data_IF_489798405416
#
_entry.id   IF_489798405416
#
_cell.length_a   1.000
_cell.length_b   1.000
_cell.length_c   1.000
_cell.angle_alpha   90.00
_cell.angle_beta   90.00
_cell.angle_gamma   90.00
#
_symmetry.space_group_name_H-M   'P 1'
#
loop_
_entity.id
_entity.type
_entity.pdbx_description
1 polymer ?
#
# COMPACT_ATOMS: atom_id res chain seq x y z
N UNK A 1 16.12 -17.31 -11.29
CA UNK A 1 14.99 -16.94 -10.17
C UNK A 1 14.03 -18.17 -10.94
N UNK A 2 12.99 -18.62 -10.12
CA UNK A 2 11.98 -19.10 -11.06
C UNK A 2 11.12 -18.15 -11.20
N UNK A 3 10.74 -16.85 -10.43
CA UNK A 3 9.66 -15.81 -10.32
C UNK A 3 9.80 -15.51 -11.49
N UNK A 4 11.19 -14.89 -11.79
CA UNK A 4 11.78 -14.42 -12.68
C UNK A 4 11.91 -14.89 -14.29
N UNK A 5 11.86 -16.04 -14.25
CA UNK A 5 11.35 -16.73 -15.30
C UNK A 5 9.73 -16.79 -15.75
N UNK A 6 9.31 -17.07 -14.76
CA UNK A 6 7.43 -16.87 -15.58
C UNK A 6 7.23 -15.31 -15.68
N UNK A 7 7.73 -14.41 -14.89
CA UNK A 7 7.46 -13.28 -15.10
C UNK A 7 8.05 -12.78 -16.75
N UNK A 8 8.89 -13.07 -17.20
CA UNK A 8 9.20 -13.04 -18.77
C UNK A 8 8.36 -13.59 -19.24
N UNK A 9 7.91 -14.79 -19.26
CA UNK A 9 6.90 -15.44 -20.19
C UNK A 9 6.41 -14.80 -20.30
N UNK A 10 5.81 -14.16 -19.12
CA UNK A 10 4.12 -13.64 -19.18
C UNK A 10 4.45 -12.14 -19.97
N UNK A 11 5.80 -11.01 -19.56
CA UNK A 11 6.07 -10.26 -20.80
C UNK A 11 5.92 -10.33 -22.15
N UNK A 12 6.90 -12.08 -22.19
CA UNK A 12 7.07 -12.78 -23.71
C UNK A 12 5.51 -12.66 -24.63
N UNK A 13 4.81 -13.08 -23.82
CA UNK A 13 3.20 -13.55 -24.40
C UNK A 13 2.45 -11.82 -25.01
N UNK A 14 2.81 -10.89 -24.07
CA UNK A 14 2.68 -9.34 -24.42
C UNK A 14 3.17 -8.75 -25.10
N UNK A 15 4.49 -9.17 -25.30
CA UNK A 15 5.03 -8.36 -26.05
C UNK A 15 5.59 -8.62 -27.36
N UNK A 16 5.52 -10.23 -27.93
CA UNK A 16 5.51 -11.28 -29.16
C UNK A 16 4.11 -11.20 -30.51
N UNK A 17 4.43 -9.52 -30.80
CA UNK A 17 3.42 -9.22 -31.83
C UNK A 17 2.97 -10.11 -32.62
N UNK A 18 4.27 -10.51 -33.60
CA UNK A 18 4.39 -11.50 -34.57
C UNK A 18 3.78 -13.21 -34.15
N UNK A 19 3.76 -13.41 -32.78
CA UNK A 19 3.71 -14.84 -32.21
C UNK A 19 4.49 -15.38 -32.99
N UNK A 20 5.90 -15.55 -32.79
CA UNK A 20 6.74 -16.23 -33.69
C UNK A 20 7.80 -16.67 -32.00
N UNK A 21 7.40 -16.64 -31.05
CA UNK A 21 7.65 -17.29 -29.80
C UNK A 21 9.60 -16.46 -29.74
N UNK A 22 9.72 -15.06 -29.99
CA UNK A 22 10.91 -14.47 -29.89
C UNK A 22 10.53 -13.25 -29.72
N UNK A 23 11.26 -12.27 -29.15
CA UNK A 23 10.93 -10.86 -28.82
C UNK A 23 12.38 -9.74 -29.84
N UNK A 24 11.85 -9.04 -30.94
CA UNK A 24 12.96 -8.60 -31.95
C UNK A 24 12.89 -7.69 -31.26
N UNK A 25 13.73 -6.61 -31.33
CA UNK A 25 14.44 -5.24 -30.76
C UNK A 25 13.11 -4.22 -31.53
N UNK A 26 11.98 -4.30 -32.75
CA UNK A 26 10.92 -3.68 -32.82
C UNK A 26 9.58 -4.02 -31.87
N UNK A 27 9.38 -5.29 -31.57
CA UNK A 27 8.57 -5.49 -30.63
C UNK A 27 8.88 -4.87 -29.16
N UNK A 28 10.26 -5.31 -28.81
CA UNK A 28 10.73 -4.30 -27.56
C UNK A 28 10.46 -2.98 -27.16
N UNK A 29 10.66 -1.87 -28.25
CA UNK A 29 10.79 -0.77 -28.56
C UNK A 29 8.85 -0.28 -28.42
N UNK A 30 8.30 -1.20 -28.52
CA UNK A 30 7.13 -1.35 -28.96
C UNK A 30 6.22 -1.41 -27.20
N UNK A 31 6.57 -2.61 -26.72
CA UNK A 31 6.00 -2.60 -26.15
C UNK A 31 6.90 -2.78 -24.14
N UNK A 32 7.92 -2.58 -24.50
CA UNK A 32 9.16 -2.36 -22.82
C UNK A 32 8.76 -1.00 -22.42
N UNK A 33 8.11 -0.92 -21.53
CA UNK A 33 7.74 1.18 -21.25
C UNK A 33 8.70 1.58 -20.83
N UNK A 34 10.00 0.98 -19.95
CA UNK A 34 11.60 1.48 -19.88
C UNK A 34 11.85 2.03 -21.45
N UNK A 35 11.87 0.98 -22.47
CA UNK A 35 12.33 1.70 -23.72
C UNK A 35 11.83 2.14 -24.41
N UNK A 36 10.52 2.49 -24.51
CA UNK A 36 9.63 3.29 -24.49
C UNK A 36 9.80 4.65 -23.90
N UNK A 37 9.91 5.25 -22.52
CA UNK A 37 10.29 6.05 -22.11
C UNK A 37 11.97 6.55 -22.82
N UNK A 38 12.59 5.72 -22.35
CA UNK A 38 14.00 6.03 -23.01
C UNK A 38 14.55 6.95 -24.65
N UNK A 39 13.55 5.95 -25.44
CA UNK A 39 13.27 5.92 -27.06
C UNK A 39 12.65 7.26 -27.56
N UNK A 40 11.39 7.53 -26.22
CA UNK A 40 10.77 9.13 -26.55
C UNK A 40 11.41 10.49 -26.56
N UNK A 41 12.74 10.17 -25.93
CA UNK A 41 12.85 11.67 -25.29
C UNK A 41 12.03 12.35 -24.11
N UNK A 42 11.65 11.28 -23.69
CA UNK A 42 10.85 11.91 -22.22
C UNK A 42 11.82 11.84 -21.48
N UNK A 43 11.17 13.11 -20.42
CA UNK A 43 12.77 13.24 -19.24
C UNK A 43 12.45 12.25 -18.34
N UNK A 44 13.35 11.59 -17.52
CA UNK A 44 13.22 10.60 -16.25
C UNK A 44 14.14 10.69 -15.50
N UNK A 45 13.80 10.11 -14.07
CA UNK A 45 14.67 9.91 -13.07
C UNK A 45 14.30 8.45 -12.14
N UNK A 46 15.08 8.25 -11.56
CA UNK A 46 14.26 6.94 -11.08
C UNK A 46 14.98 7.50 -8.96
N UNK A 47 14.29 6.74 -8.69
CA UNK A 47 15.24 7.25 -6.94
C UNK A 47 16.21 6.90 -6.25
N UNK A 48 16.94 7.01 -6.94
CA UNK A 48 18.63 6.98 -7.03
C UNK A 48 19.23 8.51 -7.67
N UNK A 49 18.24 9.35 -8.27
CA UNK A 49 18.99 10.42 -8.66
C UNK A 49 19.80 11.09 -7.43
N UNK A 50 20.76 11.87 -7.93
CA UNK A 50 21.49 13.02 -6.79
C UNK A 50 22.19 12.14 -5.47
N UNK A 51 22.41 10.72 -5.57
CA UNK A 51 22.67 10.43 -4.20
C UNK A 51 21.30 9.88 -3.28
N UNK A 52 20.24 9.84 -3.77
CA UNK A 52 19.31 9.45 -2.88
C UNK A 52 18.89 7.83 -2.68
N UNK A 53 19.57 7.09 -3.20
CA UNK A 53 19.93 5.64 -2.89
C UNK A 53 20.19 5.18 -1.33
N UNK A 54 18.89 4.26 -0.70
CA UNK A 54 19.06 3.82 0.35
C UNK A 54 17.88 4.31 1.15
N UNK A 55 17.48 5.88 0.59
CA UNK A 55 16.10 6.44 1.71
C UNK A 55 15.33 6.13 1.55
N UNK A 56 14.89 4.64 1.19
CA UNK A 56 13.65 3.86 0.97
C UNK A 56 12.68 4.04 -0.19
N UNK A 57 11.95 3.62 -1.13
CA UNK A 57 10.98 3.33 -1.98
C UNK A 57 10.49 4.61 -2.55
N UNK A 58 10.92 4.72 -3.58
CA UNK A 58 9.82 6.30 -4.44
C UNK A 58 8.53 5.36 -4.79
N UNK A 59 7.84 5.19 -3.29
CA UNK A 59 6.19 4.62 -3.41
C UNK A 59 4.66 5.02 -4.31
N UNK A 60 4.75 6.66 -4.60
CA UNK A 60 4.15 7.33 -5.14
C UNK A 60 3.16 6.87 -6.41
N UNK A 61 2.40 6.16 -6.95
CA UNK A 61 1.76 5.80 -7.90
C UNK A 61 0.51 7.05 -8.05
N UNK A 62 0.81 7.95 -8.52
CA UNK A 62 -0.05 9.10 -9.29
C UNK A 62 0.57 9.68 -10.38
N UNK A 63 -0.19 10.45 -11.57
CA UNK A 63 0.00 11.36 -12.58
C UNK A 63 -0.64 12.48 -12.05
N UNK A 64 -0.01 13.91 -12.67
CA UNK A 64 -0.84 15.06 -12.64
C UNK A 64 -0.65 15.50 -14.25
N UNK A 65 -1.97 15.68 -15.05
CA UNK A 65 -2.25 16.21 -16.15
C UNK A 65 -3.03 17.01 -16.27
N UNK A 66 -1.86 18.02 -17.28
CA UNK A 66 -2.42 19.26 -17.51
C UNK A 66 -2.77 20.12 -16.48
N UNK A 67 -2.10 20.43 -15.53
CA UNK A 67 -1.89 20.65 -13.74
C UNK A 67 -3.51 20.75 -13.46
N UNK A 68 -4.63 19.60 -13.76
CA UNK A 68 -6.23 20.06 -13.59
C UNK A 68 -6.40 18.58 -12.98
N UNK A 69 -5.48 17.95 -13.82
CA UNK A 69 -6.38 16.27 -12.89
C UNK A 69 -5.17 15.54 -12.06
N UNK A 70 -5.65 15.06 -11.06
CA UNK A 70 -4.63 13.80 -10.40
C UNK A 70 -5.50 12.76 -10.83
N UNK A 71 -4.56 11.29 -11.47
CA UNK A 71 -5.18 10.16 -11.08
C UNK A 71 -3.54 9.81 -10.27
N UNK A 72 -4.34 9.20 -9.23
CA UNK A 72 -3.37 8.44 -8.10
C UNK A 72 -4.35 7.11 -7.50
N UNK A 73 -3.72 6.05 -6.90
CA UNK A 73 -4.00 5.18 -6.49
C UNK A 73 -2.82 3.86 -5.58
N UNK A 74 -3.47 2.41 -5.61
CA UNK A 74 -2.75 1.72 -5.25
C UNK A 74 -2.04 0.79 -6.23
N UNK A 75 -2.19 0.97 -7.59
CA UNK A 75 -1.48 -0.01 -8.44
C UNK A 75 -0.31 0.73 -9.03
N UNK A 76 0.74 -0.20 -8.63
CA UNK A 76 1.98 -0.10 -10.17
C UNK A 76 1.85 -0.12 -11.02
N UNK A 77 2.61 0.97 -12.27
CA UNK A 77 2.06 0.59 -13.75
C UNK A 77 2.69 -0.59 -14.08
N UNK A 78 2.47 -1.86 -13.77
CA UNK A 78 2.88 -2.57 -13.87
C UNK A 78 1.75 -3.16 -14.46
N UNK A 79 2.75 -4.45 -15.04
CA UNK A 79 1.32 -5.82 -16.02
C UNK A 79 0.56 -5.79 -14.67
N UNK A 80 1.01 -7.35 -13.84
CA UNK A 80 0.36 -7.67 -12.71
C UNK A 80 -0.80 -6.66 -12.23
N UNK A 81 -0.23 -5.32 -12.53
CA UNK A 81 -1.44 -4.32 -11.37
C UNK A 81 -2.53 -3.89 -12.24
N UNK A 82 -1.97 -4.53 -13.60
CA UNK A 82 -3.78 -3.97 -14.52
C UNK A 82 -4.08 -5.07 -15.37
N UNK A 83 -3.60 -6.23 -15.55
CA UNK A 83 -3.66 -7.45 -16.21
C UNK A 83 -3.33 -8.75 -15.34
N UNK A 84 -4.67 -9.45 -15.40
CA UNK A 84 -3.54 -11.13 -15.30
C UNK A 84 -2.87 -11.53 -16.02
N UNK A 85 -2.36 -12.70 -15.37
CA UNK A 85 -1.55 -13.47 -16.58
C UNK A 85 -2.01 -13.88 -18.15
N UNK A 86 -1.25 -13.66 -18.72
CA UNK A 86 -1.88 -14.27 -20.37
C UNK A 86 -1.80 -15.63 -20.59
N UNK A 87 -1.24 -16.71 -19.25
CA UNK A 87 -1.47 -18.08 -19.56
C UNK A 87 -1.92 -18.53 -18.49
N UNK A 88 -3.13 -17.61 -17.93
CA UNK A 88 -3.98 -18.16 -16.86
C UNK A 88 -5.14 -17.31 -17.07
N UNK A 89 -6.04 -17.47 -17.18
CA UNK A 89 -7.30 -16.90 -18.10
C UNK A 89 -8.11 -16.42 -16.80
N UNK A 90 -8.40 -16.96 -15.35
CA UNK A 90 -8.51 -17.05 -14.43
C UNK A 90 -7.50 -15.96 -13.55
N UNK A 91 -7.28 -15.39 -13.58
CA UNK A 91 -6.42 -14.52 -12.94
C UNK A 91 -7.29 -13.06 -13.81
N UNK A 92 -7.19 -11.78 -12.75
CA UNK A 92 -7.32 -10.83 -12.93
C UNK A 92 -6.09 -9.63 -13.06
N UNK A 93 -5.26 -10.00 -12.44
CA UNK A 93 -4.25 -9.03 -12.07
C UNK A 93 -4.71 -8.34 -10.60
N UNK A 94 -3.56 -7.88 -9.85
CA UNK A 94 -3.90 -7.40 -8.19
C UNK A 94 -5.23 -6.72 -8.48
N UNK A 95 -5.33 -7.48 -6.89
CA UNK A 95 -6.79 -5.95 -6.46
C UNK A 95 -6.33 -5.03 -6.41
N UNK A 96 -6.43 -3.71 -6.95
CA UNK A 96 -6.04 -2.41 -7.20
C UNK A 96 -6.94 -1.10 -6.88
N UNK A 97 -7.25 -0.03 -6.82
CA UNK A 97 -8.18 0.81 -6.90
C UNK A 97 -7.33 2.04 -7.61
N UNK A 98 -7.93 3.00 -8.17
CA UNK A 98 -7.36 3.90 -8.80
C UNK A 98 -8.71 5.19 -8.97
N UNK A 99 -8.28 6.10 -8.54
CA UNK A 99 -8.78 7.52 -8.24
C UNK A 99 -8.59 8.38 -9.27
N UNK A 100 -9.40 8.84 -9.91
CA UNK A 100 -8.95 10.38 -11.17
C UNK A 100 -9.87 11.74 -10.59
N UNK A 101 -9.44 12.51 -9.96
CA UNK A 101 -9.75 14.01 -9.77
C UNK A 101 -9.40 15.23 -10.34
N UNK A 102 -10.54 15.50 -10.76
CA UNK A 102 -10.13 16.79 -11.43
C UNK A 102 -10.12 18.13 -10.69
N UNK A 103 -9.63 17.91 -10.46
CA UNK A 103 -9.00 19.29 -9.69
C UNK A 103 -7.65 19.95 -9.64
N UNK A 104 -8.01 21.38 -10.00
CA UNK A 104 -6.31 22.27 -9.95
C UNK A 104 -5.84 22.50 -8.80
N UNK A 105 -6.65 22.29 -7.66
CA UNK A 105 -5.97 22.57 -6.38
C UNK A 105 -5.04 21.39 -6.00
N UNK A 106 -5.92 20.76 -5.91
CA UNK A 106 -5.37 19.15 -6.00
C UNK A 106 -4.39 18.81 -6.73
N UNK A 107 -4.25 19.01 -7.61
CA UNK A 107 -2.91 18.76 -8.92
C UNK A 107 -2.12 19.99 -8.75
N UNK A 108 -1.90 21.06 -7.77
CA UNK A 108 -0.69 21.67 -7.64
C UNK A 108 -0.51 21.25 -6.15
N UNK A 109 -0.89 20.30 -5.34
CA UNK A 109 -0.04 19.42 -4.53
C UNK A 109 0.51 18.57 -4.68
N UNK A 110 -0.07 17.55 -5.55
CA UNK A 110 0.87 16.78 -6.08
C UNK A 110 2.33 16.87 -7.14
N UNK A 111 2.06 18.38 -7.58
CA UNK A 111 3.04 18.71 -8.78
C UNK A 111 3.89 19.28 -7.81
N UNK A 112 3.58 19.96 -6.74
CA UNK A 112 4.43 20.19 -5.29
C UNK A 112 5.07 19.12 -4.84
N UNK A 113 4.89 18.06 -4.71
CA UNK A 113 5.53 16.70 -4.26
C UNK A 113 6.38 15.49 -5.70
N UNK A 114 5.68 16.14 -6.82
CA UNK A 114 6.69 15.87 -7.73
C UNK A 114 7.89 16.52 -7.66
N UNK A 115 7.79 17.87 -8.42
CA UNK A 115 9.18 18.89 -8.50
C UNK A 115 9.97 18.85 -7.21
N UNK A 116 9.33 18.27 -5.36
CA UNK A 116 11.22 18.42 -5.11
C UNK A 116 11.70 16.66 -5.32
N UNK A 117 10.51 15.57 -5.88
CA UNK A 117 11.38 14.55 -5.87
C UNK A 117 12.20 14.73 -7.58
N UNK A 118 11.64 15.61 -8.62
CA UNK A 118 12.52 16.45 -9.80
C UNK A 118 13.82 16.93 -9.53
N UNK A 119 13.35 18.42 -8.76
CA UNK A 119 14.31 19.03 -8.87
C UNK A 119 14.29 19.78 -10.22
N UNK A 120 15.60 20.14 -11.04
CA UNK A 120 15.76 20.75 -12.09
C UNK A 120 15.61 19.97 -13.12
N UNK A 121 15.66 18.31 -12.86
CA UNK A 121 15.67 17.04 -13.70
C UNK A 121 16.95 16.43 -14.28
N UNK A 122 17.08 15.35 -14.92
CA UNK A 122 17.80 14.79 -15.36
C UNK A 122 19.24 15.50 -16.24
N UNK A 123 20.44 15.56 -15.85
CA UNK A 123 21.44 16.28 -15.92
C UNK A 123 21.67 17.97 -16.28
N UNK A 124 20.73 18.66 -14.70
CA UNK A 124 20.67 19.64 -14.35
C UNK A 124 21.38 19.49 -12.51
N UNK A 125 20.97 20.32 -11.86
CA UNK A 125 21.69 20.33 -10.66
C UNK A 125 21.49 18.53 -9.94
N UNK A 126 22.23 18.29 -8.77
CA UNK A 126 22.15 17.48 -7.96
C UNK A 126 21.03 17.86 -6.88
N UNK A 127 19.82 18.13 -6.93
CA UNK A 127 18.90 18.87 -6.26
C UNK A 127 17.71 18.00 -6.39
N UNK A 128 17.43 16.98 -6.58
CA UNK A 128 16.25 15.92 -6.56
C UNK A 128 16.13 15.30 -4.88
N UNK A 129 15.28 15.03 -4.43
CA UNK A 129 15.10 14.47 -3.08
C UNK A 129 14.20 13.71 -2.96
N UNK A 130 14.68 12.53 -2.67
CA UNK A 130 13.76 11.34 -1.90
C UNK A 130 13.69 10.77 -0.90
N UNK A 131 12.74 10.57 -0.55
CA UNK A 131 12.45 9.34 1.20
C UNK A 131 12.86 10.81 2.14
N UNK A 132 13.47 10.64 3.20
CA UNK A 132 14.00 11.23 4.29
C UNK A 132 14.99 12.76 4.29
N UNK A 133 15.10 12.90 2.38
CA UNK A 133 16.00 13.93 2.36
C UNK A 133 14.70 15.08 1.53
N UNK A 134 13.78 14.61 1.75
CA UNK A 134 12.32 15.76 1.98
C UNK A 134 12.16 16.23 2.78
N UNK A 135 12.08 18.19 2.31
CA UNK A 135 11.23 18.32 4.14
C UNK A 135 10.38 17.80 4.20
N UNK A 136 9.62 18.06 5.60
CA UNK A 136 8.13 17.27 6.46
C UNK A 136 7.43 18.31 5.61
N UNK A 137 6.47 17.30 5.23
CA UNK A 137 5.23 18.00 4.59
C UNK A 137 3.70 18.03 5.56
N UNK A 138 3.00 19.03 5.84
CA UNK A 138 2.04 19.31 6.66
C UNK A 138 0.43 18.19 5.80
N UNK A 139 -0.01 17.85 6.49
CA UNK A 139 -1.39 17.42 6.24
C UNK A 139 -2.32 18.19 5.63
N UNK A 140 -2.81 19.14 4.18
CA UNK A 140 -3.15 19.82 3.88
C UNK A 140 -4.62 19.45 3.63
N UNK A 141 -5.23 20.40 3.51
CA UNK A 141 -7.08 19.94 3.75
C UNK A 141 -7.74 20.78 2.35
N UNK A 142 -8.60 20.59 1.55
CA UNK A 142 -9.00 21.22 0.46
C UNK A 142 -10.71 20.55 0.26
N UNK A 143 -11.51 20.83 -0.61
CA UNK A 143 -12.64 20.80 -0.83
C UNK A 143 -13.05 20.21 -2.49
N UNK A 144 -13.27 19.37 -3.02
CA UNK A 144 -13.25 19.45 -4.49
C UNK A 144 -14.77 18.18 -4.58
N UNK A 145 -15.50 19.39 -5.52
CA UNK A 145 -17.16 19.09 -5.82
C UNK A 145 -18.23 18.21 -4.14
N UNK A 146 -17.70 19.22 -2.97
CA UNK A 146 -18.29 19.10 -2.01
C UNK A 146 -17.72 17.97 -1.14
N UNK A 147 -16.50 17.15 -1.98
CA UNK A 147 -15.78 16.26 -1.08
C UNK A 147 -14.94 17.04 0.24
N UNK A 148 -14.67 16.34 0.93
CA UNK A 148 -13.70 17.03 1.78
C UNK A 148 -12.44 16.02 1.83
N UNK A 149 -11.30 16.42 1.66
CA UNK A 149 -9.81 15.80 1.39
C UNK A 149 -8.84 16.11 2.05
N UNK A 150 -7.97 15.69 2.84
CA UNK A 150 -6.72 15.33 3.51
C UNK A 150 -6.35 14.78 2.75
N UNK A 151 -4.75 15.20 2.55
CA UNK A 151 -3.88 14.95 1.88
C UNK A 151 -2.59 14.42 2.79
N UNK A 152 -1.48 13.65 3.38
CA UNK A 152 -0.47 13.70 3.35
C UNK A 152 0.51 12.52 2.52
N UNK A 153 1.44 13.72 2.00
CA UNK A 153 2.93 12.89 1.31
C UNK A 153 3.75 12.11 3.24
N UNK A 154 4.31 11.15 2.76
CA UNK A 154 5.56 10.70 3.61
C UNK A 154 6.51 10.83 2.46
N UNK A 155 7.38 10.51 3.21
CA UNK A 155 8.12 10.05 4.69
C UNK A 155 8.13 11.36 5.84
N UNK A 156 8.05 10.81 6.93
CA UNK A 156 8.27 11.74 7.96
C UNK A 156 9.46 11.10 8.80
N UNK A 157 10.09 12.45 9.17
CA UNK A 157 11.65 12.02 10.30
C UNK A 157 10.90 11.48 11.58
N UNK A 158 11.78 10.66 11.85
CA UNK A 158 11.53 9.51 13.15
C UNK A 158 10.31 10.24 14.55
N UNK A 159 10.87 11.90 14.48
CA UNK A 159 10.93 12.32 15.60
C UNK A 159 9.82 13.17 15.41
N UNK A 160 9.19 13.61 14.46
CA UNK A 160 8.13 14.24 13.57
C UNK A 160 6.59 13.63 14.79
N UNK A 161 5.91 14.94 15.77
CA UNK A 161 5.04 14.48 16.49
C UNK A 161 3.68 13.73 15.33
N UNK A 162 3.49 12.28 15.76
CA UNK A 162 2.71 11.57 15.71
C UNK A 162 1.26 11.91 14.57
N UNK A 163 0.18 12.86 15.22
CA UNK A 163 -0.68 13.34 14.64
C UNK A 163 -0.21 14.18 13.41
N UNK A 164 0.86 14.23 12.94
CA UNK A 164 1.08 15.11 11.77
C UNK A 164 1.73 14.44 10.74
N UNK A 165 1.76 12.81 11.03
CA UNK A 165 2.21 11.94 10.48
C UNK A 165 0.77 11.03 9.52
N UNK A 166 1.27 10.72 8.43
CA UNK A 166 0.68 10.00 7.80
C UNK A 166 -0.22 8.22 8.55
N UNK A 167 0.40 7.88 9.45
CA UNK A 167 -0.43 6.98 10.64
C UNK A 167 -0.97 7.89 11.71
N UNK A 168 -0.69 8.83 11.92
CA UNK A 168 -1.55 9.72 13.03
C UNK A 168 -3.40 10.37 11.92
N UNK A 169 -3.07 10.75 10.73
CA UNK A 169 -4.50 11.24 10.52
C UNK A 169 -5.11 9.33 9.70
N UNK A 170 -4.65 8.47 9.70
CA UNK A 170 -4.96 7.01 9.56
C UNK A 170 -5.78 6.89 11.23
N UNK A 171 -4.91 7.07 12.17
CA UNK A 171 -5.71 6.58 13.28
C UNK A 171 -6.62 7.98 14.57
N UNK A 172 -6.28 8.79 13.31
CA UNK A 172 -6.98 9.88 13.90
C UNK A 172 -9.04 9.78 13.38
N UNK A 173 -8.61 9.04 11.85
CA UNK A 173 -9.98 9.33 11.60
C UNK A 173 -10.24 7.90 11.78
N UNK A 174 -10.02 6.62 12.03
CA UNK A 174 -9.91 5.76 13.10
C UNK A 174 -10.57 5.80 14.31
N UNK A 175 -9.87 6.59 15.17
CA UNK A 175 -10.38 6.98 16.62
C UNK A 175 -11.50 7.94 16.58
N UNK A 176 -11.96 8.74 15.34
CA UNK A 176 -13.99 9.00 15.11
C UNK A 176 -15.07 8.26 15.13
N UNK A 177 -14.46 7.10 14.74
CA UNK A 177 -15.08 6.41 13.91
C UNK A 177 -16.30 5.78 15.24
N UNK A 178 -17.69 5.77 14.74
CA UNK A 178 -18.94 5.65 15.27
C UNK A 178 -19.72 4.18 15.53
N UNK A 179 -19.42 3.85 13.80
CA UNK A 179 -20.27 2.32 13.51
C UNK A 179 -19.34 1.57 13.25
N UNK A 180 -18.51 1.78 12.10
CA UNK A 180 -18.10 0.72 11.18
C UNK A 180 -16.74 0.79 10.74
N UNK A 181 -15.58 -0.14 10.37
CA UNK A 181 -14.20 -0.13 10.20
C UNK A 181 -14.51 -1.34 9.33
N UNK A 182 -14.27 -0.78 7.95
CA UNK A 182 -13.95 -2.14 6.83
C UNK A 182 -12.45 -2.07 5.54
N UNK A 183 -11.45 -3.04 6.19
CA UNK A 183 -10.30 -2.48 5.67
C UNK A 183 -9.79 -3.16 4.24
N UNK A 184 -9.18 -3.23 3.44
CA UNK A 184 -8.36 -4.20 2.54
C UNK A 184 -6.87 -3.49 2.11
N UNK A 185 -6.06 -4.48 3.02
CA UNK A 185 -4.40 -4.52 2.79
C UNK A 185 -3.87 -5.21 2.74
N UNK A 186 -2.49 -4.64 1.57
CA UNK A 186 -1.81 -5.38 0.88
C UNK A 186 -0.56 -6.04 2.47
N UNK A 187 0.00 -4.90 3.15
CA UNK A 187 0.48 -4.57 4.17
C UNK A 187 0.02 -4.27 5.56
N UNK A 188 -0.24 -4.66 6.65
CA UNK A 188 -0.27 -4.01 8.09
C UNK A 188 0.27 -4.86 9.23
N UNK A 189 1.27 -3.96 9.41
CA UNK A 189 1.95 -4.02 10.58
C UNK A 189 2.02 -2.65 11.87
N UNK A 190 1.43 -1.48 11.50
CA UNK A 190 1.56 -0.16 12.02
C UNK A 190 0.78 -0.67 13.86
N UNK A 191 1.39 -0.74 14.69
CA UNK A 191 1.04 -1.15 16.08
C UNK A 191 0.00 -0.35 16.64
N UNK A 192 0.43 1.26 16.07
CA UNK A 192 -0.20 2.19 16.57
C UNK A 192 -1.88 2.57 16.34
N UNK A 193 -1.55 1.80 15.01
CA UNK A 193 -3.30 1.71 14.08
C UNK A 193 -3.55 0.41 14.61
N UNK A 194 -3.65 -0.75 14.90
CA UNK A 194 -4.10 -1.64 15.62
C UNK A 194 -4.00 -1.73 16.88
N UNK A 195 -3.48 -0.79 17.99
CA UNK A 195 -4.20 -0.59 18.94
C UNK A 195 -5.09 0.44 19.44
N UNK A 196 -5.49 1.58 18.04
CA UNK A 196 -6.29 2.39 18.12
C UNK A 196 -8.31 1.77 17.65
N UNK A 197 -7.58 0.94 16.56
CA UNK A 197 -8.75 -0.40 16.15
C UNK A 197 -9.16 -1.21 17.67
N UNK A 198 -8.40 -1.36 18.08
CA UNK A 198 -8.40 -2.35 19.32
C UNK A 198 -9.68 -1.72 20.35
N UNK A 199 -9.20 -0.56 20.37
CA UNK A 199 -10.29 0.57 21.27
C UNK A 199 -11.85 0.85 20.60
N UNK A 200 -11.83 1.17 19.09
CA UNK A 200 -13.12 1.39 18.72
C UNK A 200 -13.79 -0.50 18.62
N UNK A 201 -13.21 -1.06 19.09
CA UNK A 201 -13.56 -2.53 19.00
C UNK A 201 -14.61 -2.56 20.20
N UNK A 202 -13.73 -1.65 21.26
CA UNK A 202 -14.09 -2.36 22.77
C UNK A 202 -15.51 -1.27 22.81
N UNK A 203 -15.39 -0.18 22.12
CA UNK A 203 -16.61 0.64 21.75
C UNK A 203 -17.57 0.43 21.30
N UNK A 204 -17.69 -0.76 20.43
CA UNK A 204 -18.63 -1.81 19.78
C UNK A 204 -18.60 -1.50 18.37
N UNK A 205 -17.50 -0.71 18.03
CA UNK A 205 -17.25 -0.57 16.39
C UNK A 205 -16.90 -1.24 15.42
N UNK A 206 -18.32 -1.85 14.74
CA UNK A 206 -17.82 -3.14 14.04
C UNK A 206 -16.51 -3.28 12.87
N UNK A 207 -15.98 -3.81 12.64
CA UNK A 207 -14.29 -4.04 12.34
C UNK A 207 -14.50 -5.66 11.24
N UNK A 208 -14.13 -5.12 9.73
CA UNK A 208 -14.16 -6.45 8.73
C UNK A 208 -12.90 -5.91 8.48
N UNK A 209 -11.64 -7.17 8.27
CA UNK A 209 -10.60 -6.76 7.95
C UNK A 209 -10.01 -7.81 6.67
N UNK A 210 -9.77 -7.72 5.64
CA UNK A 210 -8.55 -8.58 4.66
C UNK A 210 -7.67 -7.68 4.80
N UNK A 211 -6.66 -8.98 4.44
CA UNK A 211 -5.68 -8.45 4.29
C UNK A 211 -4.70 -9.49 3.56
N UNK A 212 -3.48 -9.59 2.51
CA UNK A 212 -3.24 -9.99 1.92
C UNK A 212 -2.60 -11.45 2.25
N UNK A 213 -2.67 -12.70 1.51
CA UNK A 213 -1.96 -14.00 2.15
C UNK A 213 -0.84 -14.52 2.36
N UNK A 214 -0.11 -13.51 1.59
CA UNK A 214 1.71 -13.52 1.66
C UNK A 214 2.50 -12.60 3.47
N UNK A 215 1.02 -11.57 3.61
CA UNK A 215 1.60 -11.30 4.82
C UNK A 215 0.51 -11.31 6.60
N UNK A 216 -0.47 -11.55 5.52
CA UNK A 216 -1.45 -12.03 7.08
C UNK A 216 -1.22 -13.05 7.79
N UNK A 217 -0.32 -13.72 7.83
CA UNK A 217 0.27 -14.79 8.65
C UNK A 217 1.91 -14.48 8.59
N UNK A 218 2.49 -13.31 8.47
CA UNK A 218 3.62 -13.31 8.96
C UNK A 218 3.80 -12.72 10.92
N UNK A 219 4.81 -12.92 11.28
CA UNK A 219 5.45 -12.86 12.56
C UNK A 219 5.35 -11.61 13.19
N UNK A 220 5.07 -10.18 12.27
CA UNK A 220 4.83 -8.79 12.33
C UNK A 220 3.72 -8.43 11.67
N UNK A 221 2.70 -8.93 11.36
CA UNK A 221 1.67 -8.71 11.05
C UNK A 221 0.43 -8.17 12.42
N UNK A 222 0.19 -7.35 12.16
CA UNK A 222 -0.99 -6.75 13.25
C UNK A 222 -2.77 -7.56 13.00
N UNK A 223 -2.41 -8.25 12.00
CA UNK A 223 -3.71 -9.60 11.96
C UNK A 223 -3.49 -10.61 13.09
N UNK A 224 -2.20 -10.49 13.56
CA UNK A 224 -1.75 -11.44 14.73
C UNK A 224 -2.77 -11.34 15.86
N UNK A 225 -2.55 -9.62 16.19
CA UNK A 225 -3.71 -8.98 17.19
C UNK A 225 -4.92 -8.95 17.45
N UNK A 226 -5.48 -8.65 15.82
CA UNK A 226 -6.73 -8.93 15.79
C UNK A 226 -7.24 -10.38 16.04
N UNK A 227 -6.42 -11.18 15.58
CA UNK A 227 -6.66 -13.06 16.18
C UNK A 227 -6.56 -13.47 17.46
N UNK A 228 -6.09 -12.50 18.16
CA UNK A 228 -5.57 -12.72 19.70
C UNK A 228 -4.26 -13.72 19.59
N UNK A 229 -3.73 -13.45 18.62
CA UNK A 229 -2.28 -14.08 18.97
C UNK A 229 -0.85 -13.48 18.71
N UNK A 230 0.02 -13.56 19.92
CA UNK A 230 1.29 -13.32 20.09
C UNK A 230 2.07 -13.08 18.90
N UNK A 231 2.60 -11.84 18.52
CA UNK A 231 3.28 -11.63 17.49
C UNK A 231 4.69 -12.19 18.26
N UNK A 232 5.75 -12.13 17.54
CA UNK A 232 7.14 -12.64 17.33
C UNK A 232 8.04 -11.03 18.38
N UNK A 233 7.43 -9.79 17.72
CA UNK A 233 8.20 -8.61 18.42
C UNK A 233 7.25 -8.45 19.70
N UNK A 234 6.02 -9.15 19.91
CA UNK A 234 5.50 -9.12 21.42
C UNK A 234 6.52 -9.56 22.22
N UNK A 235 6.90 -10.88 22.07
CA UNK A 235 7.71 -11.44 22.58
C UNK A 235 9.14 -10.87 22.74
N UNK A 236 9.80 -10.04 21.93
CA UNK A 236 10.95 -9.27 22.06
C UNK A 236 10.73 -7.92 22.75
N UNK A 237 9.76 -7.25 22.46
CA UNK A 237 9.27 -6.11 23.64
C UNK A 237 9.06 -6.52 24.77
N UNK A 238 8.43 -7.69 25.39
CA UNK A 238 7.78 -7.89 26.31
C UNK A 238 6.56 -7.10 26.63
N UNK A 239 5.53 -6.63 25.28
CA UNK A 239 4.96 -5.95 25.66
C UNK A 239 3.82 -6.88 24.48
N UNK A 240 2.08 -6.72 24.88
CA UNK A 240 1.60 -7.61 24.13
C UNK A 240 0.23 -6.54 23.76
N UNK A 241 0.31 -6.68 22.32
CA UNK A 241 -0.32 -5.80 21.71
C UNK A 241 -1.88 -6.52 21.22
N UNK A 242 -1.68 -8.11 21.85
CA UNK A 242 -2.66 -8.91 21.38
C UNK A 242 -4.12 -8.47 21.79
N UNK A 243 -5.05 -8.40 21.54
CA UNK A 243 -6.70 -7.89 21.17
C UNK A 243 -7.27 -8.97 22.40
N UNK A 244 -8.04 -8.19 23.59
CA UNK A 244 -8.50 -9.17 24.24
C UNK A 244 -9.85 -9.71 23.73
N UNK A 245 -10.29 -9.01 22.77
CA UNK A 245 -11.68 -10.25 22.25
C UNK A 245 -11.45 -10.07 20.62
N UNK A 246 -10.59 -11.13 20.45
CA UNK A 246 -10.39 -11.81 18.74
C UNK A 246 -11.38 -11.31 17.92
N UNK A 247 -11.13 -11.39 16.51
CA UNK A 247 -12.33 -11.01 15.50
C UNK A 247 -11.98 -11.86 14.83
N UNK A 248 -13.62 -12.61 14.43
CA UNK A 248 -13.38 -13.72 13.30
C UNK A 248 -13.74 -13.00 12.13
N UNK A 249 -13.73 -11.60 12.01
CA UNK A 249 -14.55 -10.64 10.54
C UNK A 249 -13.11 -10.53 9.90
N UNK A 250 -11.98 -11.08 10.60
CA UNK A 250 -10.36 -10.84 9.61
C UNK A 250 -10.12 -11.91 8.83
N UNK A 251 -9.95 -12.08 7.58
CA UNK A 251 -9.28 -12.36 7.13
C UNK A 251 -8.66 -12.30 5.49
N UNK A 252 -8.82 -13.47 4.75
CA UNK A 252 -7.68 -13.47 3.43
C UNK A 252 -8.79 -13.76 2.10
N UNK A 253 -8.88 -12.48 1.15
CA UNK A 253 -10.17 -12.61 0.17
C UNK A 253 -9.27 -14.17 -0.69
N UNK A 254 -10.48 -14.24 -1.05
CA UNK A 254 -10.02 -15.26 -2.07
C UNK A 254 -10.00 -15.03 -3.28
N UNK A 255 -8.50 -14.88 -4.30
CA UNK A 255 -8.00 -14.50 -5.33
C UNK A 255 -7.42 -15.68 -6.04
N UNK A 256 -7.87 -15.62 -7.41
CA UNK A 256 -6.83 -16.54 -8.13
C UNK A 256 -5.27 -16.64 -7.96
N UNK A 257 -4.76 -18.08 -8.33
CA UNK A 257 -3.57 -18.01 -7.99
C UNK A 257 -2.50 -17.14 -8.65
N UNK A 258 -1.48 -16.16 -7.90
CA UNK A 258 -0.43 -15.51 -8.26
C UNK A 258 -1.08 -13.88 -8.11
N UNK A 259 -2.49 -13.54 -8.57
CA UNK A 259 -3.02 -12.16 -8.07
C UNK A 259 -3.12 -11.93 -6.31
N UNK A 260 -2.59 -10.87 -6.00
CA UNK A 260 -2.46 -10.29 -4.38
C UNK A 260 -3.89 -9.34 -4.11
N UNK A 261 -4.22 -9.41 -3.14
CA UNK A 261 -5.06 -8.20 -2.05
C UNK A 261 -3.92 -7.01 -2.39
N UNK A 262 -3.60 -5.78 -3.15
CA UNK A 262 -2.70 -5.13 -3.40
C UNK A 262 -3.22 -3.85 -2.63
N UNK A 263 -4.75 -3.85 -2.42
CA UNK A 263 -5.52 -2.85 -1.87
C UNK A 263 -4.54 -2.07 -0.58
N UNK A 264 -4.90 -0.61 -0.23
CA UNK A 264 -4.33 0.14 0.86
C UNK A 264 -5.55 0.91 0.97
N UNK A 265 -6.36 0.55 1.62
CA UNK A 265 -7.65 1.20 1.71
C UNK A 265 -8.50 0.68 3.10
N UNK A 266 -9.20 1.75 3.88
CA UNK A 266 -10.13 1.62 4.89
C UNK A 266 -11.51 2.57 4.81
N UNK A 267 -12.08 2.42 4.86
CA UNK A 267 -14.06 2.47 4.82
C UNK A 267 -14.36 3.21 6.48
N UNK A 268 -14.68 4.05 6.76
CA UNK A 268 -15.04 4.45 7.85
C UNK A 268 -16.70 5.00 8.09
N UNK A 269 -17.18 4.73 8.70
CA UNK A 269 -18.51 4.40 8.68
C UNK A 269 -19.31 4.83 7.36
N UNK A 270 -18.72 4.38 6.47
CA UNK A 270 -19.05 4.09 5.34
C UNK A 270 -19.34 5.57 4.16
N UNK A 271 -18.53 6.30 4.71
CA UNK A 271 -18.73 7.78 4.34
C UNK A 271 -17.35 8.57 4.76
N UNK A 272 -15.97 8.15 4.98
CA UNK A 272 -14.47 7.92 4.69
C UNK A 272 -14.47 7.28 4.20
N UNK A 273 -13.54 7.62 3.53
CA UNK A 273 -12.37 6.61 3.45
C UNK A 273 -11.09 7.19 3.33
N UNK A 274 -9.79 6.25 3.28
CA UNK A 274 -8.65 6.25 3.68
C UNK A 274 -7.91 5.25 2.41
N UNK A 275 -7.35 5.65 1.36
CA UNK A 275 -6.89 5.22 -0.17
C UNK A 275 -5.44 5.73 0.15
N UNK A 276 -4.80 5.02 -1.51
CA UNK A 276 -3.66 5.73 -1.68
C UNK A 276 -2.41 4.30 -1.80
N UNK A 277 -0.82 4.82 -2.15
CA UNK A 277 0.32 4.03 -2.02
C UNK A 277 0.67 3.17 -0.47
N UNK A 278 0.36 4.25 0.68
CA UNK A 278 0.56 4.17 1.58
C UNK A 278 0.16 2.31 2.72
N UNK A 279 0.90 1.74 2.42
CA UNK A 279 1.11 0.55 2.96
C UNK A 279 0.95 1.40 4.78
N UNK A 280 -0.13 0.31 5.49
CA UNK A 280 -0.02 0.79 7.04
C UNK A 280 0.77 0.08 7.83
N UNK A 281 2.45 0.49 7.00
CA UNK A 281 3.43 0.30 8.35
C UNK A 281 4.40 1.12 8.66
N UNK A 282 5.52 0.91 9.31
CA UNK A 282 6.14 1.46 9.57
C UNK A 282 6.81 2.54 8.85
N UNK A 283 7.41 1.53 7.66
CA UNK A 283 8.19 1.70 6.60
C UNK A 283 7.55 2.82 5.38
N UNK A 284 6.03 2.96 5.56
CA UNK A 284 5.61 3.85 4.82
C UNK A 284 5.11 5.08 5.22
N UNK A 285 5.25 4.85 6.34
CA UNK A 285 5.25 6.59 7.27
C UNK A 285 7.06 7.06 7.26
N UNK A 286 7.55 6.44 7.82
CA UNK A 286 9.26 6.80 7.61
C UNK A 286 10.08 6.99 6.94
N UNK A 287 10.33 6.11 6.15
CA UNK A 287 11.09 5.75 4.86
C UNK A 287 10.90 5.96 3.42
N UNK A 288 9.23 5.09 2.87
CA UNK A 288 9.21 5.51 2.14
C UNK A 288 8.47 6.44 1.28
N UNK A 289 8.83 7.38 0.24
CA UNK A 289 7.91 7.82 -0.96
C UNK A 289 6.25 7.84 -0.68
N UNK A 290 5.51 7.75 -0.34
CA UNK A 290 3.83 7.77 -0.28
C UNK A 290 2.59 8.77 -0.17
N UNK A 291 1.58 8.22 -0.98
CA UNK A 291 0.75 9.32 -0.71
C UNK A 291 -0.41 8.57 -0.13
N UNK A 292 -1.04 9.27 1.10
CA UNK A 292 -2.36 8.79 1.71
C UNK A 292 -3.18 9.96 1.60
N UNK A 293 -4.53 9.83 1.18
CA UNK A 293 -5.57 10.85 1.08
C UNK A 293 -6.85 10.05 1.68
N UNK A 294 -7.12 10.64 2.54
CA UNK A 294 -8.76 10.68 3.54
C UNK A 294 -9.87 11.52 2.55
N UNK A 295 -10.59 10.89 2.29
CA UNK A 295 -11.68 11.39 1.42
C UNK A 295 -12.89 11.40 2.13
N UNK A 296 -13.54 12.23 2.72
CA UNK A 296 -14.86 12.39 3.17
C UNK A 296 -16.41 12.58 2.35
N UNK A 297 -16.91 11.44 1.55
CA UNK A 297 -18.20 11.27 0.78
C UNK A 297 -18.75 9.92 0.82
N UNK A 298 -19.86 10.11 0.72
CA UNK A 298 -20.53 9.12 0.86
C UNK A 298 -20.81 8.40 -0.73
N UNK A 299 -20.54 8.72 -1.70
CA UNK A 299 -21.05 8.21 -2.85
C UNK A 299 -19.34 7.63 -3.33
N UNK A 300 -18.62 7.80 -3.02
CA UNK A 300 -17.22 7.50 -3.10
C UNK A 300 -17.12 6.45 -2.18
N UNK A 301 -17.37 6.51 -0.76
CA UNK A 301 -17.36 5.33 -0.02
C UNK A 301 -18.06 3.86 -0.23
N UNK A 302 -19.08 4.25 -1.25
CA UNK A 302 -19.82 3.51 -2.10
C UNK A 302 -19.60 2.50 -2.77
N UNK A 303 -18.31 3.24 -3.61
CA UNK A 303 -17.62 2.12 -4.87
C UNK A 303 -16.59 1.31 -3.84
N UNK A 304 -15.97 1.76 -2.80
CA UNK A 304 -15.36 1.06 -2.32
C UNK A 304 -15.86 -0.29 -1.27
N UNK A 305 -17.01 0.55 -0.80
CA UNK A 305 -18.10 -0.40 -0.16
C UNK A 305 -18.27 -1.72 -1.03
N UNK A 306 -18.47 -1.71 -2.49
CA UNK A 306 -18.68 -2.63 -3.05
C UNK A 306 -17.52 -3.95 -3.19
N UNK A 307 -16.51 -2.88 -3.77
CA UNK A 307 -15.26 -3.78 -3.68
C UNK A 307 -14.82 -4.61 -2.86
N UNK A 308 -14.94 -3.93 -1.41
CA UNK A 308 -14.36 -4.51 -0.46
C UNK A 308 -15.91 -5.84 0.01
N UNK A 309 -16.54 -5.34 -0.38
CA UNK A 309 -17.87 -6.59 -0.06
C UNK A 309 -17.67 -7.71 -1.34
N UNK A 310 -16.92 -7.55 -2.43
CA UNK A 310 -16.94 -8.68 -3.49
C UNK A 310 -15.79 -9.56 -2.97
N UNK A 311 -14.78 -8.65 -2.20
CA UNK A 311 -13.74 -9.30 -1.82
C UNK A 311 -13.82 -10.33 -0.58
N UNK A 312 -15.06 -9.22 0.11
CA UNK A 312 -15.54 -10.69 1.40
C UNK A 312 -15.89 -11.65 1.65
N UNK A 313 -16.98 -11.47 0.27
CA UNK A 313 -17.57 -12.23 -0.07
C UNK A 313 -16.44 -13.86 -0.41
N UNK A 314 -16.91 -14.90 0.00
CA UNK A 314 -16.41 -16.34 -0.28
C UNK A 314 -14.55 -15.87 0.52
N UNK A 315 -14.37 -14.72 1.39
CA UNK A 315 -12.80 -14.69 1.77
C UNK A 315 -12.63 -16.08 2.93
N UNK A 316 -11.51 -15.99 3.43
CA UNK A 316 -11.34 -17.42 4.68
C UNK A 316 -10.91 -16.67 5.70
N UNK A 317 -11.55 -16.79 6.68
CA UNK A 317 -11.67 -16.01 7.64
C UNK A 317 -10.68 -17.08 8.94
N UNK A 318 -10.05 -16.32 9.94
CA UNK A 318 -8.89 -16.33 11.07
C UNK A 318 -7.60 -17.16 10.50
N UNK A 319 -7.30 -17.35 11.78
CA UNK A 319 -5.67 -17.87 11.65
C UNK A 319 -5.52 -18.97 10.94
N UNK A 320 -4.39 -19.93 9.92
CA UNK A 320 -4.26 -21.12 10.17
C UNK A 320 -4.22 -21.80 11.55
N UNK A 321 -4.32 -23.06 11.26
CA UNK A 321 -3.59 -23.99 12.13
C UNK A 321 -2.70 -24.03 12.53
N UNK A 322 -1.75 -24.24 11.87
CA UNK A 322 -0.37 -24.16 11.76
C UNK A 322 0.45 -22.76 12.62
N UNK A 323 -0.35 -21.62 12.09
CA UNK A 323 -0.31 -20.47 12.98
C UNK A 323 -0.49 -20.71 14.04
N UNK A 324 -1.36 -20.90 14.56
CA UNK A 324 -1.99 -21.22 15.79
C UNK A 324 -1.03 -21.60 16.83
N UNK A 325 -0.59 -23.01 15.70
CA UNK A 325 0.34 -24.07 16.62
C UNK A 325 1.80 -23.59 17.19
N UNK A 326 1.83 -22.68 15.62
CA UNK A 326 3.40 -21.51 15.95
C UNK A 326 3.40 -20.84 16.86
N UNK A 327 2.22 -19.80 17.08
CA UNK A 327 2.05 -19.05 18.09
C UNK A 327 1.78 -19.71 19.62
N UNK A 328 1.40 -20.89 19.85
CA UNK A 328 1.36 -21.70 21.06
C UNK A 328 2.59 -21.71 21.53
N UNK A 329 3.72 -22.02 20.83
CA UNK A 329 5.07 -21.90 21.63
C UNK A 329 5.28 -20.82 22.86
N UNK A 330 6.48 -20.89 23.87
CA UNK A 330 6.81 -19.89 24.76
C UNK A 330 7.75 -18.81 23.66
N UNK A 331 7.75 -17.63 24.04
CA UNK A 331 8.36 -16.68 24.19
C UNK A 331 9.96 -17.12 23.94
N UNK A 332 9.97 -17.68 24.73
CA UNK A 332 11.92 -18.21 24.39
C UNK A 332 11.97 -19.46 23.28
N UNK A 333 11.28 -19.85 23.14
CA UNK A 333 11.45 -21.13 21.80
C UNK A 333 11.19 -20.17 20.48
N UNK A 334 10.09 -19.11 20.56
CA UNK A 334 9.82 -18.47 19.15
C UNK A 334 10.90 -17.69 19.23
N UNK A 335 11.76 -17.00 19.76
CA UNK A 335 12.90 -16.08 20.24
C UNK A 335 14.22 -16.56 19.31
N UNK A 336 14.71 -18.14 20.26
CA UNK A 336 15.31 -18.80 19.62
C UNK A 336 15.27 -19.49 18.77
N UNK A 337 14.36 -19.75 17.88
CA UNK A 337 14.08 -21.12 16.73
C UNK A 337 14.27 -20.49 15.32
N UNK A 338 13.97 -18.44 15.06
CA UNK A 338 15.19 -18.09 14.45
C UNK A 338 16.32 -17.41 14.16
N UNK A 339 17.43 -17.89 13.00
CA UNK A 339 18.36 -17.14 13.06
C UNK A 339 18.17 -15.65 12.57
N UNK A 340 19.14 -15.06 13.14
CA UNK A 340 19.01 -13.09 12.86
C UNK A 340 19.43 -13.49 11.44
N UNK A 341 18.43 -13.18 10.41
CA UNK A 341 17.90 -12.45 9.50
C UNK A 341 18.00 -10.91 9.29
N UNK A 342 19.26 -10.33 9.05
CA UNK A 342 18.96 -9.02 8.73
C UNK A 342 18.07 -8.58 7.75
N UNK A 343 17.17 -8.17 7.76
CA UNK A 343 16.34 -8.04 6.83
C UNK A 343 15.26 -7.36 6.71
N UNK A 344 15.05 -6.20 6.40
CA UNK A 344 14.33 -6.05 4.88
C UNK A 344 12.62 -6.10 4.57
N UNK A 345 12.08 -5.35 5.45
CA UNK A 345 10.94 -5.00 4.98
C UNK A 345 11.57 -3.81 3.60
N UNK A 346 11.89 -4.88 2.55
CA UNK A 346 11.89 -4.10 1.37
C UNK A 346 10.78 -5.37 0.26
N UNK A 347 9.54 -4.47 -0.13
CA UNK A 347 8.84 -4.73 -1.23
C UNK A 347 8.10 -3.65 -1.25
#
# INVERSE_FOLDING_TARGET
NARNRDRYKEFQKFADINRDGRLSEEELDRRDGLRLIKGSNIPWIDDTADGSKGSGLMHHKFMVIDNQVVVLGSANFTMSDIHGDFSKPETRGNANNLLRIDSKELANHFKKEFNIMWGDGPGGKPDSLFGIKKPSRKIDYLIVGGAQIRIKFSPDPEDTPREQTSSGLISTAIAGTKQSVDMALFVYSDQFISTILGERQRDNVQIRTLVDSQFAYRDYSSTLDMWGLQSTQDCKTGKSSVWKQPLKTVGIPNLASGDLLHHKFGILDRSLILTGSHNWTHAANHTNDETLVAIQNETVASHYQREFERLYQGATFGPTAKLVQATSKTCDERVKSKPQSNTEESN
#
